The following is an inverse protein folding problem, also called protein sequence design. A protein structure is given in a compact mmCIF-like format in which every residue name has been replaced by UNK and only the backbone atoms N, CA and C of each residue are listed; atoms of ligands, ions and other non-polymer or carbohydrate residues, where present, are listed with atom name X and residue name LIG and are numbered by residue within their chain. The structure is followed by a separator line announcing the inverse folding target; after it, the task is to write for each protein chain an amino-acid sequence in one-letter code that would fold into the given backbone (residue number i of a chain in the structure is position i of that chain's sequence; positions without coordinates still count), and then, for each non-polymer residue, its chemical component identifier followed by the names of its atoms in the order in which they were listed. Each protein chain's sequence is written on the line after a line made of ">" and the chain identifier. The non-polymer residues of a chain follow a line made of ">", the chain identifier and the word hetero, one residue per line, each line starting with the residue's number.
data_IF_735826005396
#
_entry.id   IF_735826005396
#
_cell.length_a   1.000
_cell.length_b   1.000
_cell.length_c   1.000
_cell.angle_alpha   90.00
_cell.angle_beta   90.00
_cell.angle_gamma   90.00
#
_symmetry.space_group_name_H-M   'P 1'
#
loop_
_entity.id
_entity.type
_entity.pdbx_description
1 polymer ?
#
# COMPACT_ATOMS: atom_id res chain seq x y z
N UNK A 1 13.33 -12.89 15.24
CA UNK A 1 12.07 -12.06 16.12
C UNK A 1 12.02 -10.87 14.22
N UNK A 2 12.75 -9.92 13.48
CA UNK A 2 12.16 -9.20 12.04
C UNK A 2 11.04 -9.80 11.78
N UNK A 3 11.16 -11.39 11.23
CA UNK A 3 10.28 -12.28 10.39
C UNK A 3 9.31 -12.06 10.54
N UNK A 4 8.04 -11.68 11.13
CA UNK A 4 7.01 -11.46 10.97
C UNK A 4 6.20 -10.27 11.19
N UNK A 5 6.73 -9.03 11.11
CA UNK A 5 6.71 -7.79 11.73
C UNK A 5 5.38 -7.49 9.70
N UNK A 6 6.32 -7.95 9.32
CA UNK A 6 5.21 -7.54 7.64
C UNK A 6 4.37 -8.12 7.05
N UNK A 7 3.55 -9.59 7.78
CA UNK A 7 2.10 -10.44 8.42
C UNK A 7 1.81 -9.13 8.89
N UNK A 8 2.38 -8.51 9.71
CA UNK A 8 1.34 -7.70 10.63
C UNK A 8 0.77 -6.37 9.88
N UNK A 9 2.07 -5.56 9.02
CA UNK A 9 1.47 -4.86 8.08
C UNK A 9 0.45 -5.30 6.77
N UNK A 10 0.90 -6.54 6.71
CA UNK A 10 -0.27 -6.83 5.56
C UNK A 10 -1.56 -7.35 6.40
N UNK A 11 -1.45 -7.79 7.43
CA UNK A 11 -3.20 -7.77 7.82
C UNK A 11 -3.53 -6.58 7.66
N UNK A 12 -3.29 -5.49 8.31
CA UNK A 12 -3.42 -3.95 8.49
C UNK A 12 -3.92 -3.55 7.13
N UNK A 13 -3.10 -4.11 6.10
CA UNK A 13 -3.36 -3.40 4.86
C UNK A 13 -4.95 -4.24 4.51
N UNK A 14 -4.98 -5.61 4.89
CA UNK A 14 -6.27 -6.22 4.35
C UNK A 14 -7.36 -5.73 4.80
N UNK A 15 -6.97 -5.47 6.23
CA UNK A 15 -8.12 -4.53 7.15
C UNK A 15 -8.47 -3.66 6.38
N UNK A 16 -8.10 -2.84 6.11
CA UNK A 16 -7.88 -1.24 5.27
C UNK A 16 -8.62 -1.45 4.06
N UNK A 17 -8.71 -2.37 3.15
CA UNK A 17 -8.68 -2.45 2.14
C UNK A 17 -10.61 -3.21 2.09
N UNK A 18 -10.37 -4.38 3.34
CA UNK A 18 -12.05 -4.36 3.38
C UNK A 18 -12.81 -3.16 4.10
N UNK A 19 -12.53 -2.07 4.96
CA UNK A 19 -13.16 -1.27 5.33
C UNK A 19 -13.31 -0.02 4.31
N UNK A 20 -12.29 0.01 3.35
CA UNK A 20 -12.42 0.89 2.43
C UNK A 20 -13.63 0.70 1.32
N UNK A 21 -13.50 -0.72 1.17
CA UNK A 21 -14.92 -1.32 0.32
C UNK A 21 -16.17 -1.33 0.90
N UNK A 22 -16.05 -1.25 2.40
CA UNK A 22 -17.65 -1.11 3.43
C UNK A 22 -17.79 0.18 2.96
N UNK A 23 -16.93 1.16 3.08
CA UNK A 23 -17.43 3.08 3.47
C UNK A 23 -17.42 3.36 2.02
N UNK A 24 -17.26 2.04 0.59
CA UNK A 24 -17.86 2.77 -0.78
C UNK A 24 -18.87 2.58 -0.70
N UNK A 25 -19.31 1.23 -0.45
CA UNK A 25 -21.29 0.39 -0.17
C UNK A 25 -21.80 1.61 0.52
N UNK A 26 -21.49 2.30 1.52
CA UNK A 26 -22.08 3.11 2.03
C UNK A 26 -21.91 4.63 1.60
N UNK A 27 -21.53 5.02 0.49
CA UNK A 27 -21.78 6.12 0.16
C UNK A 27 -20.24 6.78 0.40
N UNK A 28 -19.77 6.67 1.25
CA UNK A 28 -19.00 7.56 2.23
C UNK A 28 -17.11 7.27 1.40
N UNK A 29 -17.00 7.91 0.19
CA UNK A 29 -16.51 8.20 -1.15
C UNK A 29 -14.76 8.39 -0.56
N UNK A 30 -14.86 9.79 0.30
CA UNK A 30 -13.99 10.17 0.77
C UNK A 30 -13.05 9.25 2.04
N UNK A 31 -13.73 8.43 2.77
CA UNK A 31 -12.67 7.70 3.64
C UNK A 31 -12.47 6.20 2.94
N UNK A 32 -13.55 5.90 2.37
CA UNK A 32 -13.47 4.95 1.04
C UNK A 32 -11.49 5.20 0.23
N UNK A 33 -11.40 6.74 -0.25
CA UNK A 33 -10.33 6.56 -0.83
C UNK A 33 -8.86 6.88 0.16
N UNK A 34 -8.99 7.00 1.19
CA UNK A 34 -8.05 6.77 1.97
C UNK A 34 -7.85 5.97 2.49
N UNK A 35 -9.00 5.11 3.10
CA UNK A 35 -8.76 3.58 3.58
C UNK A 35 -7.98 2.54 2.44
N UNK A 36 -8.07 3.33 0.64
CA UNK A 36 -7.61 2.50 -0.04
C UNK A 36 -6.38 2.76 -0.60
N UNK A 37 -6.07 3.81 -0.31
CA UNK A 37 -4.49 4.44 -0.36
C UNK A 37 -3.61 3.67 0.82
N UNK A 38 -4.11 3.83 2.04
CA UNK A 38 -3.57 3.25 3.44
C UNK A 38 -3.06 1.76 3.27
N UNK A 39 -4.70 1.02 2.52
CA UNK A 39 -3.87 -0.45 2.17
C UNK A 39 -3.17 -0.53 1.60
N UNK A 40 -3.15 0.07 -0.31
CA UNK A 40 -1.92 0.23 -0.89
C UNK A 40 -0.53 0.23 0.20
N UNK A 41 -0.49 1.44 0.70
CA UNK A 41 0.57 1.84 1.65
C UNK A 41 1.68 0.87 2.27
N UNK A 42 0.58 0.50 2.94
CA UNK A 42 0.49 -1.03 4.27
C UNK A 42 1.15 -1.89 3.21
N UNK A 43 0.70 -2.97 2.05
CA UNK A 43 1.01 -4.10 1.79
C UNK A 43 2.36 -3.58 0.71
N UNK A 44 2.60 -2.35 0.18
CA UNK A 44 3.59 -2.08 -0.31
C UNK A 44 4.89 -1.86 0.49
N UNK A 45 4.84 -1.66 1.87
CA UNK A 45 5.66 -1.73 2.90
C UNK A 45 6.12 -3.05 3.20
N UNK A 46 4.82 -4.00 3.85
CA UNK A 46 5.00 -5.43 3.68
C UNK A 46 5.76 -6.18 3.12
N UNK A 47 5.54 -5.83 1.61
CA UNK A 47 6.45 -6.23 0.72
C UNK A 47 7.81 -6.11 0.48
N UNK A 48 8.34 -4.82 0.56
CA UNK A 48 9.73 -4.23 0.81
C UNK A 48 10.32 -4.97 1.98
N UNK A 49 9.68 -5.05 3.43
CA UNK A 49 9.99 -5.93 4.36
C UNK A 49 10.18 -7.09 3.76
N UNK A 50 9.37 -7.98 3.25
CA UNK A 50 9.65 -9.33 3.13
C UNK A 50 10.42 -9.47 1.94
N UNK A 51 10.57 -8.96 0.94
CA UNK A 51 11.76 -9.30 -0.41
C UNK A 51 12.98 -8.40 0.12
N UNK A 52 12.98 -7.28 0.37
CA UNK A 52 14.33 -6.13 0.72
C UNK A 52 14.71 -6.43 1.99
N UNK A 53 13.90 -6.63 2.83
CA UNK A 53 14.78 -6.43 4.40
C UNK A 53 14.21 -4.91 4.84
N UNK A 54 14.17 -4.07 3.79
CA UNK A 54 13.64 -2.61 4.62
C UNK A 54 13.08 -2.42 4.53
N UNK A 55 12.31 -1.39 6.16
CA UNK A 55 11.36 -0.01 6.09
C UNK A 55 10.76 0.96 5.42
N UNK A 56 10.52 1.04 4.55
CA UNK A 56 10.29 2.57 4.28
C UNK A 56 9.06 3.60 5.39
N UNK A 57 9.61 4.82 5.28
CA UNK A 57 8.89 5.42 6.05
C UNK A 57 7.76 6.79 5.14
N UNK A 58 7.88 6.72 3.98
CA UNK A 58 7.12 7.27 2.70
C UNK A 58 5.62 6.88 3.23
N UNK A 59 4.64 7.78 3.23
CA UNK A 59 3.27 7.65 2.27
C UNK A 59 2.95 7.47 1.40
N UNK A 60 4.01 7.73 0.09
CA UNK A 60 3.33 7.68 -1.06
C UNK A 60 3.49 6.90 -1.93
N UNK A 61 2.28 6.25 -2.38
CA UNK A 61 2.29 4.66 -3.00
C UNK A 61 3.01 4.58 -4.49
N UNK A 62 3.22 5.52 -4.83
CA UNK A 62 4.03 5.69 -6.20
C UNK A 62 5.75 5.42 -5.77
N UNK A 63 6.00 6.21 -4.82
CA UNK A 63 7.78 6.40 -4.17
C UNK A 63 7.96 4.46 -3.46
N UNK A 64 6.96 4.37 -2.80
CA UNK A 64 7.18 2.61 -2.90
C UNK A 64 7.29 1.70 -3.65
N UNK A 65 6.25 2.28 -5.02
CA UNK A 65 6.42 1.01 -5.93
C UNK A 65 8.06 1.51 -6.65
N UNK A 66 8.44 2.80 -6.36
CA UNK A 66 10.08 2.86 -7.39
C UNK A 66 11.15 2.67 -6.66
N UNK A 67 10.79 1.97 -4.94
CA UNK A 67 11.88 1.51 -3.86
C UNK A 67 11.77 0.24 -4.36
N UNK A 68 10.50 -0.67 -4.64
CA UNK A 68 10.32 -1.79 -5.05
C UNK A 68 11.19 -1.94 -6.20
N UNK A 69 11.23 -1.43 -7.31
CA UNK A 69 12.33 -1.49 -8.39
C UNK A 69 13.73 -1.35 -8.27
N UNK A 70 14.00 -0.23 -7.33
CA UNK A 70 15.19 -0.08 -6.78
C UNK A 70 15.77 -1.41 -6.20
N UNK A 71 15.11 -1.84 -5.45
CA UNK A 71 15.52 -3.43 -4.93
C UNK A 71 15.13 -4.92 -6.00
N UNK A 72 15.03 -4.43 -7.38
CA UNK A 72 15.05 -5.51 -8.22
C UNK A 72 13.51 -6.42 -8.35
N UNK A 73 12.57 -5.64 -7.78
CA UNK A 73 11.24 -6.57 -7.91
C UNK A 73 10.69 -5.82 -8.96
N UNK A 74 10.59 -6.39 -10.03
CA UNK A 74 9.70 -6.08 -11.41
C UNK A 74 8.19 -5.61 -10.78
N UNK A 75 7.70 -4.60 -11.20
CA UNK A 75 6.69 -3.98 -10.84
C UNK A 75 5.82 -3.62 -12.05
N UNK A 76 4.85 -3.89 -12.26
CA UNK A 76 4.01 -3.94 -13.69
C UNK A 76 3.64 -2.09 -13.67
N UNK A 77 4.11 -1.96 -15.18
CA UNK A 77 3.95 -0.01 -15.19
C UNK A 77 2.55 0.51 -15.02
N UNK A 78 1.83 -0.17 -15.54
CA UNK A 78 -0.11 0.12 -14.67
C UNK A 78 -0.05 0.79 -13.49
N UNK A 79 0.59 0.09 -12.42
CA UNK A 79 0.69 0.01 -10.92
C UNK A 79 0.88 1.50 -10.52
N UNK A 80 2.30 2.06 -11.24
CA UNK A 80 2.36 3.63 -11.37
C UNK A 80 0.89 4.44 -11.30
N UNK A 81 0.56 4.49 -12.63
CA UNK A 81 -0.45 5.01 -12.75
C UNK A 81 -2.00 5.30 -11.55
N UNK A 82 -1.94 3.96 -11.40
CA UNK A 82 -3.23 3.89 -9.97
C UNK A 82 -2.20 4.30 -8.49
N UNK A 83 -1.26 4.14 -8.61
CA UNK A 83 -0.72 4.88 -7.61
C UNK A 83 -0.78 6.53 -7.22
N UNK A 84 -0.50 7.01 -8.49
CA UNK A 84 -0.52 8.35 -8.64
C UNK A 84 -2.26 8.71 -7.86
N UNK A 85 -3.05 7.91 -8.96
CA UNK A 85 -4.83 8.40 -8.44
C UNK A 85 -4.65 7.94 -7.04
N UNK A 86 -4.14 7.51 -6.49
CA UNK A 86 -4.06 7.21 -5.09
C UNK A 86 -3.66 8.54 -4.13
N UNK A 87 -2.11 8.80 -4.42
CA UNK A 87 -1.70 9.65 -3.34
C UNK A 87 -2.40 11.01 -3.91
N UNK A 88 -2.90 11.08 -5.36
CA UNK A 88 -3.48 12.21 -5.30
C UNK A 88 -4.82 12.87 -4.54
N UNK A 89 -5.76 11.15 -4.17
CA UNK A 89 -6.35 11.38 -3.55
C UNK A 89 -6.41 11.50 -2.15
N UNK A 90 -5.31 11.68 -1.64
CA UNK A 90 -4.78 10.67 0.04
C UNK A 90 -3.55 11.18 0.09
#
# INVERSE_FOLDING_TARGET
>A
MAVRRYLDWLREAEDDLSAAKDLLRLGRYSKACFFAQQAAEKALKALLIKRAGVFETTHSVLRLLEVLGEHGLEVPSELFEKAEALDRLY
#
